data_IF_600460950051
#
_entry.id   IF_600460950051
#
_cell.length_a   1.000
_cell.length_b   1.000
_cell.length_c   1.000
_cell.angle_alpha   90.00
_cell.angle_beta   90.00
_cell.angle_gamma   90.00
#
_symmetry.space_group_name_H-M   'P 1'
#
loop_
_entity.id
_entity.type
_entity.pdbx_description
1 polymer ?
#
# COMPACT_ATOMS: atom_id res chain seq x y z
N UNK A 1 -10.34 7.52 -23.80
CA UNK A 1 -9.57 8.20 -22.14
C UNK A 1 -9.15 6.78 -21.33
N UNK A 2 -8.09 7.08 -21.48
CA UNK A 2 -7.09 5.41 -20.92
C UNK A 2 -7.82 6.09 -19.39
N UNK A 3 -8.27 4.29 -19.08
CA UNK A 3 -8.46 4.11 -17.79
C UNK A 3 -7.54 4.44 -17.03
N UNK A 4 -6.55 4.78 -16.64
CA UNK A 4 -4.79 5.27 -16.24
C UNK A 4 -4.87 3.93 -15.56
N UNK A 5 -3.49 3.48 -15.54
CA UNK A 5 -2.73 2.38 -14.78
C UNK A 5 -2.44 3.30 -13.17
N UNK A 6 -3.27 3.56 -12.34
CA UNK A 6 -2.88 4.11 -11.24
C UNK A 6 -1.57 3.27 -10.70
N UNK A 7 -0.34 4.24 -10.72
CA UNK A 7 0.80 3.29 -9.86
C UNK A 7 0.50 3.33 -9.11
N UNK A 8 1.50 2.57 -8.35
CA UNK A 8 0.73 1.36 -6.69
C UNK A 8 1.48 2.37 -5.56
N UNK A 9 2.03 3.33 -6.07
CA UNK A 9 1.97 3.94 -4.83
C UNK A 9 0.93 5.20 -4.64
N UNK A 10 0.35 5.56 -5.66
CA UNK A 10 -0.30 6.16 -5.21
C UNK A 10 -2.37 5.47 -5.38
N UNK A 11 -2.18 4.56 -5.21
CA UNK A 11 -3.19 3.54 -4.39
C UNK A 11 -3.02 3.34 -3.60
N UNK A 12 -1.60 3.52 -3.29
CA UNK A 12 -1.30 2.77 -1.28
C UNK A 12 -1.64 4.16 -0.75
N UNK A 13 -1.32 5.55 -0.94
CA UNK A 13 -1.66 6.94 -0.82
C UNK A 13 -2.93 6.88 -0.59
N UNK A 14 -3.77 6.87 -1.53
CA UNK A 14 -5.13 6.97 -1.73
C UNK A 14 -6.23 6.00 -0.54
N UNK A 15 -5.46 5.28 -0.14
CA UNK A 15 -5.66 3.80 0.47
C UNK A 15 -6.61 4.31 1.66
N UNK A 16 -8.37 4.09 2.33
CA UNK A 16 -8.52 4.76 3.55
C UNK A 16 -7.74 4.48 4.92
N UNK A 17 -7.65 4.94 6.04
CA UNK A 17 -7.18 4.35 7.16
C UNK A 17 -7.64 3.01 7.47
N UNK A 18 -6.98 2.31 8.18
CA UNK A 18 -7.97 0.64 8.36
C UNK A 18 -8.85 0.39 7.18
N UNK A 19 -8.65 0.27 6.10
CA UNK A 19 -8.97 -0.61 4.68
C UNK A 19 -7.65 -1.28 4.23
N UNK A 20 -8.08 -2.05 3.54
CA UNK A 20 -7.39 -3.34 3.12
C UNK A 20 -7.00 -2.78 1.66
N UNK A 21 -5.93 -3.61 1.03
CA UNK A 21 -6.35 -3.55 -0.49
C UNK A 21 -5.63 -4.70 -0.51
N UNK A 22 -5.89 -5.81 -1.43
CA UNK A 22 -5.21 -7.01 -1.51
C UNK A 22 -4.21 -7.04 -2.84
N UNK A 23 -3.38 -7.50 -3.04
CA UNK A 23 -2.21 -7.88 -4.33
C UNK A 23 -2.15 -9.48 -4.54
N UNK A 24 -1.93 -9.99 -5.69
CA UNK A 24 -1.44 -11.08 -5.64
C UNK A 24 0.04 -11.24 -5.45
N UNK A 25 0.28 -12.38 -4.91
CA UNK A 25 2.11 -12.81 -3.84
C UNK A 25 2.96 -12.69 -5.19
N UNK A 26 2.86 -12.85 -6.17
CA UNK A 26 3.26 -12.48 -7.53
C UNK A 26 4.07 -10.73 -7.37
N UNK A 27 3.76 -9.78 -7.01
CA UNK A 27 3.58 -8.37 -6.32
C UNK A 27 4.35 -8.12 -5.41
N UNK A 28 4.22 -8.90 -4.48
CA UNK A 28 5.06 -8.86 -3.05
C UNK A 28 5.87 -8.23 -2.72
N UNK A 29 7.18 -8.18 -3.75
CA UNK A 29 8.10 -7.46 -3.59
C UNK A 29 8.19 -6.22 -3.86
N UNK A 30 7.62 -6.27 -5.32
CA UNK A 30 7.32 -4.57 -5.41
C UNK A 30 5.96 -3.53 -4.35
N UNK A 31 5.56 -4.51 -3.82
CA UNK A 31 4.19 -3.74 -2.91
C UNK A 31 5.34 -3.77 -1.56
N UNK A 32 6.54 -4.34 -1.29
CA UNK A 32 7.10 -4.59 0.01
C UNK A 32 8.09 -3.37 -0.19
N UNK A 33 8.59 -2.96 -1.41
CA UNK A 33 9.53 -1.87 -1.88
C UNK A 33 8.55 -0.49 -2.40
N UNK A 34 7.82 -0.62 -1.91
CA UNK A 34 6.93 0.86 -2.37
C UNK A 34 5.98 1.03 -0.55
N UNK A 35 5.87 0.39 -0.46
CA UNK A 35 5.91 0.68 1.36
C UNK A 35 7.08 1.22 2.12
N UNK A 36 8.38 0.56 1.41
CA UNK A 36 9.28 1.18 2.60
C UNK A 36 9.60 2.69 2.18
N UNK A 37 9.78 2.66 0.92
CA UNK A 37 9.39 4.27 0.13
C UNK A 37 8.22 4.83 1.06
N UNK A 38 7.40 4.49 0.73
CA UNK A 38 6.28 5.62 1.43
C UNK A 38 5.98 5.44 3.24
N UNK A 39 6.89 4.44 3.87
CA UNK A 39 7.80 4.97 5.11
C UNK A 39 8.11 5.92 5.30
N UNK A 40 9.44 5.84 4.47
CA UNK A 40 10.04 7.64 4.47
C UNK A 40 8.94 8.79 4.53
N UNK A 41 8.18 8.74 3.68
CA UNK A 41 7.24 9.58 3.47
C UNK A 41 5.88 10.13 4.90
N UNK A 42 6.42 9.10 6.18
CA UNK A 42 5.60 8.81 6.75
C UNK A 42 4.29 8.10 7.32
N UNK A 43 3.71 7.41 5.81
CA UNK A 43 2.89 6.66 5.62
C UNK A 43 2.70 5.15 6.77
N UNK A 44 2.06 4.57 7.37
CA UNK A 44 2.05 3.78 8.25
C UNK A 44 1.32 2.43 7.59
N UNK A 45 1.60 1.33 7.31
CA UNK A 45 0.54 0.00 6.86
C UNK A 45 1.20 -1.70 7.41
N UNK A 46 0.29 -1.80 7.39
CA UNK A 46 0.75 -3.36 7.94
C UNK A 46 0.50 -4.61 7.06
N UNK A 47 0.96 -5.37 6.86
CA UNK A 47 0.74 -6.58 5.74
C UNK A 47 0.39 -7.70 5.96
N UNK A 48 -0.13 -8.14 5.61
CA UNK A 48 -0.60 -9.67 5.87
C UNK A 48 -0.65 -10.73 4.71
N UNK A 49 0.07 -12.23 4.44
CA UNK A 49 0.15 -12.97 3.56
C UNK A 49 -0.21 -14.21 3.86
N UNK A 50 -1.30 -14.21 2.64
CA UNK A 50 -1.87 -15.95 2.25
C UNK A 50 -1.68 -16.59 1.25
N UNK A 51 -0.21 -17.40 1.66
CA UNK A 51 0.34 -18.10 0.53
C UNK A 51 -0.76 -19.08 -0.35
N UNK A 52 -1.49 -19.90 0.81
CA UNK A 52 -2.92 -21.01 0.33
C UNK A 52 -3.81 -19.88 -0.90
N UNK A 53 -4.00 -18.77 -0.63
CA UNK A 53 -4.50 -18.13 -1.80
C UNK A 53 -3.73 -17.07 -2.86
N UNK A 54 -3.05 -17.45 -2.82
CA UNK A 54 -1.85 -16.32 -3.97
C UNK A 54 -2.09 -14.96 -3.78
N UNK A 55 -2.30 -14.65 -2.38
CA UNK A 55 -2.63 -13.07 -1.81
C UNK A 55 -1.99 -12.36 -1.24
N UNK A 56 -1.40 -11.20 -0.87
CA UNK A 56 -0.72 -10.51 -0.05
C UNK A 56 -1.47 -8.84 0.22
N UNK A 57 -1.99 -9.00 1.02
CA UNK A 57 -2.97 -7.48 1.78
C UNK A 57 -1.78 -6.47 2.62
N UNK A 58 -2.57 -5.44 2.21
CA UNK A 58 -1.86 -4.58 2.95
C UNK A 58 -3.31 -3.57 3.54
N UNK A 59 -2.73 -2.98 4.90
CA UNK A 59 -3.72 -2.28 5.56
C UNK A 59 -3.09 -1.02 5.79
N UNK A 60 -3.73 -0.11 5.22
CA UNK A 60 -3.55 1.19 5.73
C UNK A 60 -3.20 1.87 7.44
N UNK A 61 -2.54 2.17 8.17
CA UNK A 61 -3.12 2.53 9.42
C UNK A 61 -2.72 4.41 9.49
N UNK A 62 -1.72 4.74 8.87
CA UNK A 62 -1.35 6.07 9.28
C UNK A 62 -0.89 6.73 8.12
N UNK A 63 -2.14 8.13 7.80
CA UNK A 63 -1.42 8.64 6.71
C UNK A 63 -0.11 10.22 7.81
N UNK A 64 1.11 10.48 6.86
CA UNK A 64 2.24 10.97 7.37
C UNK A 64 0.78 12.66 7.97
N UNK A 65 1.40 12.49 9.11
CA UNK A 65 0.73 13.59 10.01
C UNK A 65 0.77 14.94 8.84
N UNK A 66 0.25 15.64 8.27
CA UNK A 66 0.93 16.88 7.95
C UNK A 66 1.38 17.95 8.71
N UNK A 67 2.49 17.41 8.30
CA UNK A 67 3.71 18.46 9.22
C UNK A 67 3.28 19.92 8.96
N UNK A 68 2.45 19.95 10.08
CA UNK A 68 1.98 21.06 9.82
C UNK A 68 3.27 22.34 10.68
N UNK A 69 4.18 22.91 9.57
CA UNK A 69 4.93 23.75 9.60
C UNK A 69 4.62 24.73 10.19
#
# INVERSE_FOLDING_TARGET
MDTAKKSMALSLRELKINSKKTFTLAKRTSVISTLQRLKSEGYRFTTESFTDKGMFVVKKMLNPESVTI
#
